data_IF_592804224612
#
_entry.id   IF_592804224612
#
_cell.length_a   1.000
_cell.length_b   1.000
_cell.length_c   1.000
_cell.angle_alpha   90.00
_cell.angle_beta   90.00
_cell.angle_gamma   90.00
#
_symmetry.space_group_name_H-M   'P 1'
#
loop_
_entity.id
_entity.type
_entity.pdbx_description
1 polymer ?
#
# COMPACT_ATOMS: atom_id res chain seq x y z
N UNK A 1 -12.66 -40.39 66.74
CA UNK A 1 -11.55 -39.52 65.93
C UNK A 1 -11.42 -39.40 64.51
N UNK A 2 -10.83 -40.38 64.25
CA UNK A 2 -10.37 -40.35 62.68
C UNK A 2 -11.81 -41.24 62.20
N UNK A 3 -12.53 -41.48 62.15
CA UNK A 3 -13.68 -42.29 61.06
C UNK A 3 -14.81 -40.91 61.26
N UNK A 4 -14.70 -39.94 62.18
CA UNK A 4 -15.40 -38.40 61.39
C UNK A 4 -14.45 -37.57 60.38
N UNK A 5 -13.31 -37.72 60.95
CA UNK A 5 -12.67 -36.93 59.79
C UNK A 5 -12.76 -37.49 57.87
N UNK A 6 -12.88 -38.79 57.93
CA UNK A 6 -12.85 -39.78 56.95
C UNK A 6 -14.08 -39.42 56.30
N UNK A 7 -15.04 -39.67 57.13
CA UNK A 7 -16.56 -38.91 56.67
C UNK A 7 -16.82 -37.70 56.38
N UNK A 8 -16.06 -36.53 56.31
CA UNK A 8 -15.81 -35.16 56.47
C UNK A 8 -14.86 -34.94 55.00
N UNK A 9 -14.06 -35.65 54.75
CA UNK A 9 -13.18 -35.86 53.64
C UNK A 9 -13.97 -36.36 52.54
N UNK A 10 -14.56 -37.51 52.76
CA UNK A 10 -15.52 -38.05 51.66
C UNK A 10 -16.64 -37.50 51.05
N UNK A 11 -17.08 -36.76 52.63
CA UNK A 11 -18.63 -35.48 52.13
C UNK A 11 -17.78 -34.55 51.08
N UNK A 12 -16.63 -33.95 51.49
CA UNK A 12 -15.76 -32.73 50.55
C UNK A 12 -15.54 -33.43 49.20
N UNK A 13 -14.99 -34.34 49.06
CA UNK A 13 -14.84 -34.80 47.86
C UNK A 13 -15.88 -35.06 46.82
N UNK A 14 -17.15 -35.48 47.72
CA UNK A 14 -18.34 -35.54 46.81
C UNK A 14 -19.02 -34.43 46.48
N UNK A 15 -18.88 -33.86 47.43
CA UNK A 15 -19.38 -31.56 46.65
C UNK A 15 -18.42 -31.46 46.07
N UNK A 16 -17.35 -31.77 45.92
CA UNK A 16 -16.31 -31.42 44.72
C UNK A 16 -16.41 -32.08 43.61
N UNK A 17 -16.43 -32.99 43.04
CA UNK A 17 -16.91 -33.84 42.15
C UNK A 17 -18.57 -33.32 41.45
N UNK A 18 -19.72 -33.13 42.52
CA UNK A 18 -20.66 -32.17 42.12
C UNK A 18 -20.95 -30.84 41.52
N UNK A 19 -19.59 -29.93 42.11
CA UNK A 19 -18.83 -29.00 41.66
C UNK A 19 -18.33 -28.87 40.07
N UNK A 20 -17.80 -29.92 39.88
CA UNK A 20 -17.01 -30.06 39.05
C UNK A 20 -17.95 -30.43 37.60
N UNK A 21 -18.91 -31.44 37.98
CA UNK A 21 -19.46 -31.35 37.16
C UNK A 21 -20.54 -30.50 36.74
N UNK A 22 -21.15 -29.54 37.49
CA UNK A 22 -21.42 -28.10 37.36
C UNK A 22 -21.13 -27.75 36.36
N UNK A 23 -19.78 -27.62 36.84
CA UNK A 23 -18.52 -26.63 36.07
C UNK A 23 -18.39 -27.09 34.59
N UNK A 24 -18.29 -28.17 34.37
CA UNK A 24 -17.48 -28.79 33.13
C UNK A 24 -18.64 -29.04 32.60
N UNK A 25 -20.14 -29.71 32.78
CA UNK A 25 -21.12 -30.31 32.03
C UNK A 25 -22.37 -28.53 32.08
N UNK A 26 -22.00 -27.91 31.64
CA UNK A 26 -22.95 -26.46 31.12
C UNK A 26 -23.15 -26.63 29.95
N UNK A 27 -24.33 -27.66 30.58
CA UNK A 27 -25.53 -27.26 28.96
C UNK A 27 -26.55 -26.15 30.30
N UNK A 28 -26.97 -25.34 30.05
CA UNK A 28 -27.91 -24.32 30.14
C UNK A 28 -28.43 -23.92 29.01
N UNK A 29 -29.38 -23.77 29.13
CA UNK A 29 -30.90 -24.01 29.43
C UNK A 29 -31.85 -25.23 29.98
N UNK A 30 -32.19 -25.13 30.87
CA UNK A 30 -33.22 -25.81 31.04
C UNK A 30 -34.48 -26.64 30.14
N UNK A 31 -34.58 -28.02 29.80
CA UNK A 31 -35.50 -28.64 28.45
C UNK A 31 -36.58 -28.10 28.95
N UNK A 32 -37.20 -27.42 29.42
CA UNK A 32 -38.76 -27.34 29.67
C UNK A 32 -39.24 -25.79 28.76
N UNK A 33 -38.69 -25.00 28.43
CA UNK A 33 -39.44 -23.89 27.20
C UNK A 33 -39.07 -23.79 25.88
N UNK A 34 -39.66 -24.41 25.03
CA UNK A 34 -39.30 -24.06 23.62
C UNK A 34 -38.65 -25.27 22.89
N UNK A 35 -39.31 -26.36 22.45
CA UNK A 35 -39.32 -27.22 21.11
C UNK A 35 -40.05 -26.78 20.73
N UNK A 36 -39.35 -25.91 19.03
CA UNK A 36 -39.73 -25.38 17.98
C UNK A 36 -39.58 -26.75 17.01
N UNK A 37 -40.93 -27.45 16.69
CA UNK A 37 -40.43 -28.89 16.20
C UNK A 37 -39.81 -28.74 14.89
N UNK A 38 -38.37 -28.22 14.65
CA UNK A 38 -37.81 -28.37 12.81
C UNK A 38 -38.01 -30.24 12.61
N UNK A 39 -38.69 -31.11 12.33
CA UNK A 39 -38.91 -31.87 11.78
C UNK A 39 -39.23 -32.23 10.27
N UNK A 40 -37.93 -31.51 9.40
CA UNK A 40 -38.12 -31.27 8.28
C UNK A 40 -36.52 -30.93 7.76
N UNK A 41 -35.51 -30.64 8.26
CA UNK A 41 -34.40 -29.97 7.39
C UNK A 41 -33.54 -30.94 7.79
N UNK A 42 -32.81 -32.02 6.94
CA UNK A 42 -31.94 -32.79 7.11
C UNK A 42 -30.63 -32.29 6.62
N UNK A 43 -30.46 -31.04 6.86
CA UNK A 43 -28.96 -30.44 6.63
C UNK A 43 -28.06 -31.55 7.49
N UNK A 44 -27.25 -32.21 6.34
CA UNK A 44 -26.06 -32.74 7.17
C UNK A 44 -25.27 -31.97 7.69
N UNK A 45 -25.68 -31.72 8.97
CA UNK A 45 -24.58 -31.23 10.12
C UNK A 45 -23.95 -32.08 10.43
N UNK A 46 -22.38 -32.07 9.73
CA UNK A 46 -21.57 -32.55 10.18
C UNK A 46 -21.01 -32.02 11.75
N UNK A 47 -22.05 -32.53 12.27
CA UNK A 47 -21.34 -33.01 14.23
C UNK A 47 -20.32 -33.23 13.97
N UNK A 48 -19.19 -32.84 14.19
CA UNK A 48 -17.80 -33.73 14.47
C UNK A 48 -17.93 -33.97 15.73
N UNK A 49 -18.26 -35.09 15.85
CA UNK A 49 -17.81 -36.43 17.10
C UNK A 49 -16.62 -35.23 17.14
N UNK A 50 -16.37 -34.16 18.20
CA UNK A 50 -15.55 -34.37 19.09
C UNK A 50 -15.14 -35.31 20.23
N UNK A 51 -14.65 -36.34 19.42
CA UNK A 51 -14.14 -37.28 20.44
C UNK A 51 -13.55 -37.06 21.73
N UNK A 52 -14.45 -37.66 22.76
CA UNK A 52 -13.98 -37.43 24.28
C UNK A 52 -12.37 -37.32 24.37
N UNK A 53 -12.02 -36.19 24.58
CA UNK A 53 -10.10 -35.84 24.61
C UNK A 53 -9.67 -36.81 25.76
N UNK A 54 -8.76 -37.90 24.90
CA UNK A 54 -7.85 -38.71 25.73
C UNK A 54 -6.54 -38.17 25.99
N UNK A 55 -6.52 -38.24 27.75
CA UNK A 55 -4.79 -37.79 28.06
C UNK A 55 -3.90 -38.27 27.15
N UNK A 56 -4.36 -40.01 26.51
CA UNK A 56 -2.96 -40.35 25.72
C UNK A 56 -3.10 -39.69 24.16
N UNK A 57 -3.68 -39.27 23.55
CA UNK A 57 -4.10 -38.14 22.22
C UNK A 57 -2.78 -37.11 22.67
N UNK A 58 -2.86 -36.78 24.02
CA UNK A 58 -2.22 -35.39 24.17
C UNK A 58 -0.51 -35.90 24.59
N UNK A 59 -0.21 -37.54 25.05
CA UNK A 59 0.97 -37.56 25.58
C UNK A 59 1.63 -38.14 24.25
N UNK A 60 1.11 -38.92 22.86
CA UNK A 60 1.17 -39.37 21.40
C UNK A 60 1.45 -38.50 20.65
N UNK A 61 0.55 -37.64 20.43
CA UNK A 61 1.46 -36.12 19.95
C UNK A 61 1.94 -35.20 20.74
N UNK A 62 3.82 -35.55 20.37
CA UNK A 62 4.44 -35.19 21.23
C UNK A 62 4.35 -33.29 21.23
N UNK A 63 4.74 -32.79 22.93
CA UNK A 63 4.82 -31.21 22.54
C UNK A 63 5.59 -30.70 21.39
N UNK A 64 5.22 -30.31 20.35
CA UNK A 64 6.09 -29.78 19.61
C UNK A 64 5.93 -27.85 19.51
N UNK A 65 6.48 -27.97 20.45
CA UNK A 65 6.96 -26.06 20.78
C UNK A 65 7.09 -25.23 19.49
N UNK A 66 5.98 -24.75 18.75
CA UNK A 66 6.33 -23.60 17.93
C UNK A 66 5.46 -24.28 16.92
N UNK A 67 4.46 -25.06 16.59
CA UNK A 67 3.89 -25.47 15.52
C UNK A 67 2.27 -24.93 15.62
N UNK A 68 1.89 -24.52 14.62
CA UNK A 68 0.55 -24.82 14.84
C UNK A 68 -0.48 -25.92 15.04
N UNK A 69 -0.98 -26.22 16.58
CA UNK A 69 -1.64 -26.82 16.77
C UNK A 69 -3.22 -27.58 16.43
N UNK A 70 -3.50 -26.69 15.72
CA UNK A 70 -4.72 -26.59 15.30
C UNK A 70 -4.80 -25.48 13.98
N UNK A 71 -5.84 -25.89 12.85
CA UNK A 71 -5.91 -25.32 11.18
C UNK A 71 -6.93 -24.17 12.18
N UNK A 72 -6.51 -23.09 11.54
CA UNK A 72 -7.25 -21.52 11.71
C UNK A 72 -8.98 -22.10 10.86
N UNK A 73 -9.73 -21.16 11.36
CA UNK A 73 -11.33 -21.38 10.74
C UNK A 73 -11.15 -20.62 9.64
N UNK A 74 -12.14 -20.49 8.74
CA UNK A 74 -12.32 -20.01 7.34
C UNK A 74 -12.37 -18.11 8.25
N UNK A 75 -13.49 -18.00 9.57
CA UNK A 75 -13.33 -16.71 10.10
C UNK A 75 -12.43 -16.18 10.49
N UNK A 76 -11.43 -16.80 11.32
CA UNK A 76 -10.15 -16.07 11.95
C UNK A 76 -8.87 -15.85 10.54
N UNK A 77 -9.22 -16.82 9.60
CA UNK A 77 -8.37 -15.97 8.44
C UNK A 77 -9.03 -15.32 7.78
N UNK A 78 -10.27 -14.86 7.16
CA UNK A 78 -11.15 -13.73 6.85
C UNK A 78 -10.91 -12.68 7.55
N UNK A 79 -10.98 -13.03 8.69
CA UNK A 79 -11.28 -11.96 10.34
C UNK A 79 -9.35 -11.40 10.05
N UNK A 80 -8.54 -12.37 10.02
CA UNK A 80 -6.89 -11.67 9.78
C UNK A 80 -6.17 -10.57 8.24
N UNK A 81 -7.36 -11.16 7.26
CA UNK A 81 -7.17 -10.95 5.93
C UNK A 81 -8.04 -9.64 5.58
N UNK A 82 -9.16 -9.41 5.89
CA UNK A 82 -10.11 -7.98 5.75
C UNK A 82 -10.77 -8.04 7.09
N UNK A 83 -9.89 -7.74 7.99
CA UNK A 83 -10.64 -7.11 9.56
C UNK A 83 -10.41 -6.04 9.57
N UNK A 84 -10.98 -5.19 10.61
CA UNK A 84 -11.33 -3.90 11.36
C UNK A 84 -9.86 -2.92 11.78
N UNK A 85 -9.87 -2.07 11.10
CA UNK A 85 -8.90 -1.54 11.07
C UNK A 85 -7.89 -1.22 12.31
N UNK A 86 -8.82 -1.41 13.45
CA UNK A 86 -8.34 -0.98 14.58
C UNK A 86 -7.52 -2.27 15.18
N UNK A 87 -7.71 -2.87 14.86
CA UNK A 87 -6.39 -4.37 14.79
C UNK A 87 -6.08 -5.00 13.84
N UNK A 88 -6.17 -4.82 12.61
CA UNK A 88 -5.25 -5.26 11.72
C UNK A 88 -5.59 -5.06 10.15
N UNK A 89 -5.26 -4.15 10.00
CA UNK A 89 -6.22 -3.28 8.60
C UNK A 89 -4.59 -3.97 7.45
N UNK A 90 -5.17 -4.94 6.44
CA UNK A 90 -4.30 -4.96 5.51
C UNK A 90 -5.11 -4.69 3.83
N UNK A 91 -6.22 -4.35 4.17
CA UNK A 91 -6.74 -4.05 2.20
C UNK A 91 -5.86 -2.55 1.81
N UNK A 92 -5.88 -2.37 0.82
CA UNK A 92 -5.29 -1.25 0.36
C UNK A 92 -6.22 0.31 0.63
N UNK A 93 -5.48 0.97 0.71
CA UNK A 93 -6.32 2.19 1.69
C UNK A 93 -6.52 3.41 0.25
N UNK A 94 -7.35 4.11 -0.28
CA UNK A 94 -7.70 4.65 -1.30
C UNK A 94 -6.73 5.78 -1.23
N UNK A 95 -6.08 6.52 -1.81
CA UNK A 95 -5.07 7.70 -1.50
C UNK A 95 -5.82 9.09 -1.70
N UNK A 96 -6.04 9.77 -1.20
CA UNK A 96 -6.77 11.12 -0.89
C UNK A 96 -6.02 12.14 -2.04
N UNK A 97 -4.47 12.08 -2.19
CA UNK A 97 -3.83 13.52 -2.39
C UNK A 97 -3.04 13.05 -4.15
N UNK A 98 -3.96 12.88 -4.89
CA UNK A 98 -4.23 12.70 -6.26
C UNK A 98 -5.25 14.15 -7.08
N UNK A 99 -3.68 15.12 -7.54
CA UNK A 99 -4.29 16.34 -7.82
C UNK A 99 -4.18 16.00 -9.82
N UNK A 100 -4.99 17.05 -10.00
CA UNK A 100 -4.95 16.92 -11.56
C UNK A 100 -3.60 17.85 -11.84
N UNK A 101 -2.55 17.74 -12.83
CA UNK A 101 -2.14 18.68 -13.37
C UNK A 101 -2.52 19.76 -14.36
N UNK A 102 -1.86 21.32 -13.76
CA UNK A 102 -2.78 22.05 -14.89
C UNK A 102 -2.06 22.13 -16.11
N UNK A 103 -1.03 21.48 -16.82
CA UNK A 103 -0.33 21.48 -18.17
C UNK A 103 -0.87 20.51 -18.64
N UNK A 104 -1.13 19.40 -18.21
CA UNK A 104 -1.29 18.12 -19.55
C UNK A 104 -2.92 17.62 -18.69
N UNK A 105 -3.40 17.92 -17.59
CA UNK A 105 -4.58 17.37 -17.35
C UNK A 105 -4.17 15.91 -16.29
N UNK A 106 -3.03 15.50 -16.49
CA UNK A 106 -3.13 13.78 -15.71
C UNK A 106 -2.80 14.51 -14.53
N UNK A 107 -3.30 12.77 -14.13
CA UNK A 107 -3.13 12.88 -12.52
C UNK A 107 -2.00 13.06 -11.64
N UNK A 108 -1.41 13.30 -10.85
CA UNK A 108 -0.18 13.01 -9.87
C UNK A 108 -0.53 13.29 -8.42
N UNK A 109 0.52 12.72 -8.09
CA UNK A 109 0.36 12.81 -6.30
C UNK A 109 0.93 14.47 -5.75
N UNK A 110 0.34 14.64 -4.74
CA UNK A 110 0.93 16.33 -3.98
C UNK A 110 2.03 16.03 -3.40
N UNK A 111 2.89 16.81 -3.67
CA UNK A 111 4.04 16.56 -3.63
C UNK A 111 5.12 16.54 -4.70
N UNK A 112 4.73 15.52 -5.02
CA UNK A 112 5.79 14.96 -6.69
C UNK A 112 5.35 15.96 -7.89
N UNK A 113 6.44 15.42 -8.90
CA UNK A 113 6.33 16.20 -10.18
C UNK A 113 5.46 15.22 -11.17
N UNK A 114 4.57 16.02 -11.90
CA UNK A 114 3.91 14.92 -12.77
C UNK A 114 4.74 14.48 -13.70
N UNK A 115 4.22 12.63 -13.61
CA UNK A 115 5.12 11.54 -14.60
C UNK A 115 5.26 11.64 -15.67
N UNK A 116 4.03 12.25 -16.23
CA UNK A 116 3.90 12.35 -17.79
C UNK A 116 4.47 13.72 -18.75
N UNK A 117 4.68 14.30 -17.90
CA UNK A 117 5.61 16.30 -17.94
C UNK A 117 6.80 15.85 -18.02
N UNK A 118 7.19 14.78 -16.84
CA UNK A 118 8.44 14.76 -16.12
C UNK A 118 9.22 13.95 -17.47
N UNK A 119 8.36 12.59 -18.19
CA UNK A 119 8.76 11.91 -18.83
C UNK A 119 9.19 12.27 -20.71
N UNK A 120 8.09 13.56 -21.00
CA UNK A 120 8.59 14.04 -22.12
C UNK A 120 9.76 14.87 -21.66
N UNK A 121 10.27 15.76 -20.76
CA UNK A 121 11.37 16.18 -20.71
C UNK A 121 12.52 15.24 -20.38
N UNK A 122 12.31 13.77 -19.72
CA UNK A 122 13.57 12.82 -19.83
C UNK A 122 13.79 12.90 -21.19
N UNK A 123 12.63 12.70 -22.19
CA UNK A 123 13.16 11.77 -23.35
C UNK A 123 13.46 12.74 -24.10
N UNK A 124 13.45 14.47 -24.17
CA UNK A 124 13.78 15.48 -24.89
C UNK A 124 15.60 15.34 -24.52
N UNK A 125 15.50 15.27 -22.91
CA UNK A 125 17.04 15.46 -22.95
C UNK A 125 17.83 14.15 -22.68
N UNK A 126 17.61 13.22 -22.55
CA UNK A 126 18.55 12.27 -23.36
C UNK A 126 18.62 12.27 -24.82
N UNK A 127 17.87 12.72 -25.73
CA UNK A 127 18.20 13.52 -26.78
C UNK A 127 19.55 14.09 -27.07
N UNK A 128 19.01 15.32 -26.19
CA UNK A 128 20.16 16.24 -26.13
C UNK A 128 21.40 15.36 -25.46
N UNK A 129 21.61 14.46 -24.85
CA UNK A 129 22.61 14.37 -23.71
C UNK A 129 23.27 13.04 -25.50
N UNK A 130 22.20 12.31 -26.10
CA UNK A 130 22.89 11.40 -27.22
C UNK A 130 23.78 12.62 -28.53
N UNK A 131 22.93 13.37 -28.27
CA UNK A 131 23.59 14.56 -29.51
C UNK A 131 25.10 15.15 -29.07
N UNK A 132 25.07 15.34 -27.66
CA UNK A 132 26.24 15.48 -26.79
C UNK A 132 27.63 14.73 -26.66
N UNK A 133 27.16 13.37 -26.73
CA UNK A 133 27.75 12.52 -26.45
C UNK A 133 28.70 12.08 -28.33
N UNK A 134 27.49 12.32 -29.32
CA UNK A 134 28.42 12.14 -30.49
C UNK A 134 29.07 13.16 -30.95
N UNK A 135 28.64 14.46 -30.78
CA UNK A 135 29.59 15.70 -31.13
C UNK A 135 31.25 15.93 -29.71
N UNK A 136 30.93 15.74 -28.36
CA UNK A 136 32.01 16.05 -28.15
C UNK A 136 32.85 14.55 -27.32
N UNK A 137 32.46 13.25 -27.71
CA UNK A 137 32.92 12.23 -27.94
C UNK A 137 33.61 11.86 -26.34
N UNK A 138 34.60 11.54 -26.21
CA UNK A 138 35.47 11.18 -24.64
C UNK A 138 36.34 12.18 -23.99
N UNK A 139 36.21 13.45 -24.61
CA UNK A 139 36.88 14.75 -24.31
C UNK A 139 36.22 15.60 -22.91
N UNK A 140 37.04 16.17 -22.58
CA UNK A 140 37.19 16.52 -21.08
C UNK A 140 35.94 18.24 -22.28
N UNK A 141 35.02 18.69 -20.82
CA UNK A 141 34.19 19.99 -21.71
C UNK A 141 34.64 20.92 -20.80
N UNK A 142 35.63 21.62 -21.36
CA UNK A 142 36.37 23.01 -20.49
C UNK A 142 35.32 24.32 -21.01
N UNK A 143 34.63 24.20 -22.09
CA UNK A 143 33.64 25.25 -22.24
C UNK A 143 32.10 24.85 -22.45
N UNK A 144 31.43 26.09 -21.81
CA UNK A 144 29.73 25.73 -21.50
C UNK A 144 28.68 25.23 -22.87
N UNK A 145 28.07 24.53 -23.06
CA UNK A 145 27.53 23.68 -24.10
C UNK A 145 26.32 24.20 -24.49
N UNK A 146 25.81 24.48 -25.23
CA UNK A 146 24.80 25.30 -25.64
C UNK A 146 24.14 24.56 -26.86
N UNK A 147 22.85 23.73 -26.42
CA UNK A 147 22.03 23.61 -27.44
C UNK A 147 21.07 24.63 -28.45
N UNK A 148 21.34 23.93 -29.96
CA UNK A 148 20.52 24.94 -30.76
C UNK A 148 19.42 24.25 -31.53
N UNK A 149 18.31 24.91 -31.49
CA UNK A 149 17.32 24.02 -32.53
C UNK A 149 17.00 24.41 -33.91
N UNK A 150 16.72 23.76 -34.72
CA UNK A 150 16.80 24.21 -36.16
C UNK A 150 15.59 25.22 -36.22
N UNK A 151 16.12 26.24 -36.74
CA UNK A 151 16.18 27.99 -37.13
C UNK A 151 16.36 28.69 -36.23
N UNK A 152 17.27 28.41 -35.27
CA UNK A 152 17.86 29.38 -34.13
C UNK A 152 18.76 29.60 -34.07
N UNK A 153 19.46 30.51 -35.19
CA UNK A 153 20.78 31.09 -35.45
C UNK A 153 20.89 32.59 -35.45
N UNK A 154 20.24 33.32 -34.45
CA UNK A 154 20.32 34.88 -34.47
C UNK A 154 21.35 35.78 -33.85
N UNK A 155 21.87 34.81 -32.83
CA UNK A 155 23.06 35.19 -31.84
C UNK A 155 24.90 36.08 -32.79
N UNK A 156 24.58 37.24 -32.18
CA UNK A 156 26.17 37.47 -33.38
C UNK A 156 27.59 36.36 -33.23
N UNK A 157 28.68 36.33 -33.81
CA UNK A 157 29.19 35.63 -33.84
C UNK A 157 30.32 35.62 -32.06
N UNK A 158 30.41 36.72 -31.96
CA UNK A 158 31.05 36.97 -30.47
C UNK A 158 30.20 36.71 -29.57
N UNK A 159 29.08 36.20 -29.12
CA UNK A 159 28.62 35.56 -28.02
C UNK A 159 29.00 33.52 -28.10
N UNK A 160 29.37 33.30 -29.27
CA UNK A 160 29.35 32.07 -29.80
C UNK A 160 31.06 31.56 -29.37
N UNK A 161 32.32 32.59 -29.08
CA UNK A 161 33.60 32.63 -29.03
C UNK A 161 34.10 31.34 -27.91
N UNK A 162 33.10 31.31 -27.10
CA UNK A 162 33.30 30.58 -25.71
C UNK A 162 32.52 29.62 -25.15
N UNK A 163 31.55 28.82 -26.40
CA UNK A 163 30.73 28.04 -25.92
C UNK A 163 30.20 26.99 -27.23
N UNK A 164 30.67 26.04 -26.90
CA UNK A 164 30.44 24.60 -27.78
C UNK A 164 29.10 24.50 -28.39
N UNK A 165 28.72 24.53 -29.68
CA UNK A 165 27.52 24.48 -30.15
C UNK A 165 26.67 23.15 -30.88
N UNK A 166 25.82 22.85 -29.98
CA UNK A 166 25.01 21.69 -30.58
C UNK A 166 23.97 21.87 -31.01
N UNK A 167 23.85 20.78 -32.24
CA UNK A 167 22.45 20.92 -33.17
C UNK A 167 21.39 20.02 -32.63
N UNK A 168 20.48 20.28 -32.66
CA UNK A 168 19.45 19.08 -32.52
C UNK A 168 18.36 19.50 -34.10
N UNK A 169 18.43 18.04 -34.63
CA UNK A 169 17.72 18.49 -36.13
C UNK A 169 16.32 18.34 -35.62
N UNK A 170 16.03 18.94 -34.64
CA UNK A 170 14.49 19.15 -34.60
C UNK A 170 13.81 20.54 -34.14
N UNK A 171 12.22 20.48 -34.31
CA UNK A 171 12.16 22.41 -33.70
C UNK A 171 12.40 21.97 -31.95
N UNK A 172 12.74 23.20 -31.73
CA UNK A 172 12.46 23.31 -29.92
C UNK A 172 11.05 23.18 -29.47
N UNK A 173 10.83 22.32 -28.67
CA UNK A 173 9.56 22.25 -27.96
C UNK A 173 9.32 23.65 -27.10
N UNK A 174 7.48 24.08 -27.27
CA UNK A 174 6.89 25.00 -26.88
C UNK A 174 7.23 25.30 -25.51
N UNK A 175 7.49 24.28 -24.45
CA UNK A 175 7.59 24.51 -22.73
C UNK A 175 8.90 24.68 -22.69
N UNK A 176 10.03 24.14 -23.89
CA UNK A 176 11.36 24.58 -23.59
C UNK A 176 11.87 25.96 -24.04
N UNK A 177 12.10 26.64 -23.03
CA UNK A 177 12.33 28.07 -23.88
C UNK A 177 14.00 28.56 -23.73
N UNK A 178 14.34 29.27 -25.11
CA UNK A 178 15.46 29.44 -25.15
C UNK A 178 16.39 30.45 -24.50
N UNK A 179 15.94 31.15 -22.95
CA UNK A 179 16.26 31.96 -22.66
C UNK A 179 15.88 31.45 -20.95
N UNK A 180 16.71 30.06 -20.42
CA UNK A 180 16.71 29.50 -19.29
C UNK A 180 17.80 30.31 -18.20
N UNK A 181 18.58 30.90 -18.33
CA UNK A 181 19.18 31.65 -17.73
C UNK A 181 19.16 32.89 -17.74
N UNK A 182 18.16 34.08 -18.42
CA UNK A 182 18.08 35.29 -18.63
C UNK A 182 16.95 35.45 -17.65
N UNK A 183 17.39 36.49 -16.61
CA UNK A 183 16.38 36.98 -15.93
C UNK A 183 15.34 37.17 -16.40
N UNK A 184 13.79 36.78 -16.10
CA UNK A 184 12.33 37.23 -16.94
C UNK A 184 12.42 39.08 -16.27
N UNK A 185 11.90 39.30 -17.59
CA UNK A 185 12.10 41.19 -17.28
C UNK A 185 10.94 41.14 -17.38
N UNK A 186 9.86 40.37 -17.27
CA UNK A 186 8.55 40.62 -16.88
C UNK A 186 8.50 40.81 -14.96
N UNK A 187 8.05 42.02 -14.73
CA UNK A 187 7.55 42.25 -12.88
C UNK A 187 6.51 41.30 -13.03
N UNK A 188 6.32 40.58 -11.77
CA UNK A 188 5.86 39.88 -11.11
C UNK A 188 4.35 39.95 -11.33
N UNK A 189 3.14 40.35 -11.92
CA UNK A 189 2.34 41.18 -11.53
C UNK A 189 1.39 40.88 -10.65
N UNK A 190 1.27 41.49 -9.30
CA UNK A 190 -0.15 40.92 -8.03
C UNK A 190 -1.37 41.18 -8.97
N UNK A 191 -2.37 41.05 -9.89
CA UNK A 191 -3.15 40.51 -9.99
C UNK A 191 -3.04 39.16 -10.14
N UNK A 192 -4.31 38.71 -9.00
CA UNK A 192 -4.70 37.32 -8.97
C UNK A 192 -5.83 36.69 -10.14
N UNK A 193 -6.39 37.67 -11.16
CA UNK A 193 -6.72 37.44 -12.17
C UNK A 193 -5.99 36.77 -13.07
N UNK A 194 -5.70 35.65 -13.22
CA UNK A 194 -5.44 35.54 -15.12
C UNK A 194 -6.21 35.15 -15.75
N UNK A 195 -6.61 35.90 -17.06
CA UNK A 195 -7.40 35.83 -17.81
C UNK A 195 -7.13 34.47 -18.52
N UNK A 196 -7.76 33.56 -18.99
CA UNK A 196 -7.61 32.69 -19.83
C UNK A 196 -7.18 33.08 -21.55
N UNK A 197 -6.21 32.27 -21.88
CA UNK A 197 -5.66 32.92 -23.21
C UNK A 197 -6.66 32.80 -24.22
N UNK A 198 -7.15 33.85 -25.27
CA UNK A 198 -8.46 34.00 -25.97
C UNK A 198 -8.12 32.30 -27.05
N UNK A 199 -8.55 31.33 -27.08
CA UNK A 199 -8.05 30.20 -28.08
C UNK A 199 -9.25 31.03 -29.53
N UNK A 200 -8.43 31.11 -29.85
CA UNK A 200 -8.80 31.68 -31.51
C UNK A 200 -8.28 30.91 -32.26
#
# INVERSE_FOLDING_TARGET
MAVSMVRRLTSAFRKIEQALNIIFNRKFPPEALYAIDCNGLNLPCNVNNRGRFSLKDIIGDGFLWGVPTVRRTIEKRMSRRFGVPKYNWKPPVPKTNLLMCPNCGSHHEAGLLCGYCYEKVKIETKEMQDAIQEKLGLSAVEEDVIVIYEGENNKTEEFWKNQKVIEMPKKRPEWFHKNLLEPSTVEPSDSKDIKPPQLA
#
